data_IF_173438554373
#
_entry.id   IF_173438554373
#
_cell.length_a   1.000
_cell.length_b   1.000
_cell.length_c   1.000
_cell.angle_alpha   90.00
_cell.angle_beta   90.00
_cell.angle_gamma   90.00
#
_symmetry.space_group_name_H-M   'P 1'
#
loop_
_entity.id
_entity.type
_entity.pdbx_description
1 polymer ?
#
# COMPACT_ATOMS: atom_id res chain seq x y z
N UNK A 1 -4.15 -21.78 -7.92
CA UNK A 1 -4.74 -20.94 -6.44
C UNK A 1 -4.16 -20.65 -5.29
N UNK A 2 -3.83 -19.40 -4.89
CA UNK A 2 -3.13 -19.19 -3.65
C UNK A 2 -4.24 -18.08 -2.90
N UNK A 3 -4.30 -18.31 -1.50
CA UNK A 3 -4.84 -16.91 -0.95
C UNK A 3 -4.07 -15.71 -0.48
N UNK A 4 -4.44 -14.24 -0.62
CA UNK A 4 -3.32 -13.77 0.07
C UNK A 4 -4.23 -12.19 0.09
N UNK A 5 -2.97 -11.08 0.14
CA UNK A 5 -3.40 -10.00 0.41
C UNK A 5 -2.43 -9.28 -1.04
N UNK A 6 -3.30 -8.42 -1.47
CA UNK A 6 -2.40 -7.45 -2.37
C UNK A 6 -2.71 -5.69 -1.75
N UNK A 7 -1.54 -4.68 -1.69
CA UNK A 7 -1.67 -3.92 -1.13
C UNK A 7 -1.04 -2.76 -2.93
N UNK A 8 -1.80 -1.69 -3.03
CA UNK A 8 -1.77 -0.96 -4.08
C UNK A 8 -1.24 0.46 -3.30
N UNK A 9 -0.45 1.10 -3.62
CA UNK A 9 -0.25 2.65 -3.35
C UNK A 9 0.04 3.53 -4.28
N UNK A 10 -0.07 4.44 -4.57
CA UNK A 10 0.23 5.53 -5.49
C UNK A 10 -0.40 6.86 -4.75
N UNK A 11 1.42 7.85 -5.69
CA UNK A 11 1.33 9.33 -5.62
C UNK A 11 0.09 10.40 -6.27
N UNK A 12 -0.36 10.61 -5.16
CA UNK A 12 -1.52 11.92 -5.61
C UNK A 12 -1.06 13.10 -6.72
N UNK A 13 -1.75 12.91 -7.46
CA UNK A 13 -1.16 14.27 -8.30
C UNK A 13 -0.02 13.78 -9.34
N UNK A 14 0.77 12.82 -9.25
CA UNK A 14 2.42 12.37 -9.26
C UNK A 14 2.14 13.17 -11.54
N UNK A 15 1.54 12.55 -11.93
CA UNK A 15 1.66 13.10 -13.27
C UNK A 15 1.91 14.01 -13.59
N UNK A 16 1.06 15.33 -13.06
CA UNK A 16 1.12 16.97 -12.88
C UNK A 16 2.46 17.09 -12.26
N UNK A 17 3.15 16.77 -11.11
CA UNK A 17 4.70 16.81 -10.52
C UNK A 17 5.65 16.32 -11.61
N UNK A 18 5.66 15.60 -12.49
CA UNK A 18 6.08 14.76 -13.15
C UNK A 18 6.48 15.49 -14.45
N UNK A 19 5.54 16.83 -14.83
CA UNK A 19 5.39 17.61 -16.36
C UNK A 19 6.39 19.22 -15.70
N UNK A 20 6.46 18.90 -14.40
CA UNK A 20 6.78 20.39 -14.05
C UNK A 20 7.85 20.60 -13.41
N UNK A 21 8.65 19.37 -13.41
CA UNK A 21 10.00 18.69 -13.02
C UNK A 21 11.31 18.29 -13.97
N UNK A 22 12.54 18.39 -13.63
CA UNK A 22 13.80 17.76 -14.47
C UNK A 22 13.39 16.09 -14.08
N UNK A 23 13.58 15.30 -15.31
CA UNK A 23 13.49 13.82 -14.85
C UNK A 23 14.11 13.30 -13.39
N UNK A 24 15.66 14.13 -13.41
CA UNK A 24 16.32 13.51 -12.18
C UNK A 24 15.97 13.70 -11.26
N UNK A 25 15.04 14.98 -10.78
CA UNK A 25 14.60 15.02 -9.32
C UNK A 25 13.04 14.05 -9.15
N UNK A 26 12.59 13.53 -10.42
CA UNK A 26 11.41 13.03 -10.60
C UNK A 26 11.79 11.68 -9.70
N UNK A 27 12.95 10.92 -10.51
CA UNK A 27 13.35 9.53 -9.98
C UNK A 27 13.62 9.98 -8.90
N UNK A 28 14.72 11.18 -8.32
CA UNK A 28 15.47 11.05 -7.18
C UNK A 28 14.20 10.83 -5.75
N UNK A 29 13.16 11.80 -6.16
CA UNK A 29 11.97 11.60 -5.31
C UNK A 29 11.03 10.35 -5.61
N UNK A 30 10.82 9.50 -6.58
CA UNK A 30 10.50 8.16 -6.46
C UNK A 30 11.40 6.98 -5.70
N UNK A 31 12.32 7.09 -6.04
CA UNK A 31 13.46 6.24 -5.07
C UNK A 31 13.48 6.45 -3.26
N UNK A 32 13.50 7.63 -3.32
CA UNK A 32 13.87 7.93 -1.72
C UNK A 32 12.02 7.61 -1.11
N UNK A 33 11.36 7.59 -1.78
CA UNK A 33 9.68 7.25 -1.48
C UNK A 33 9.63 5.85 -1.52
N UNK A 34 9.95 5.26 -2.78
CA UNK A 34 9.93 3.58 -2.75
C UNK A 34 11.10 3.02 -1.76
N UNK A 35 12.19 3.77 -1.32
CA UNK A 35 12.68 2.99 -0.15
C UNK A 35 12.48 3.12 1.31
N UNK A 36 11.37 3.72 1.33
CA UNK A 36 11.03 3.99 2.51
C UNK A 36 9.35 3.14 2.79
N UNK A 37 9.06 2.69 1.70
CA UNK A 37 8.14 1.82 1.68
C UNK A 37 8.56 0.45 0.85
N UNK A 38 9.47 0.08 0.47
CA UNK A 38 10.10 -1.47 0.58
C UNK A 38 10.28 -1.41 2.01
N UNK A 39 11.40 -1.20 2.85
CA UNK A 39 11.23 -1.08 4.13
C UNK A 39 10.22 -1.43 4.96
N UNK A 40 8.92 -0.57 4.82
CA UNK A 40 8.11 -1.10 5.54
C UNK A 40 6.92 -2.47 4.48
N UNK A 41 6.94 -2.64 3.97
CA UNK A 41 6.87 -3.92 3.53
C UNK A 41 7.64 -4.89 3.81
N UNK A 42 8.76 -4.94 4.15
CA UNK A 42 9.92 -5.71 4.52
C UNK A 42 9.28 -5.98 6.14
N UNK A 43 9.32 -5.30 7.18
CA UNK A 43 9.04 -5.15 8.37
C UNK A 43 7.55 -5.68 8.44
N UNK A 44 6.15 -5.56 7.65
CA UNK A 44 5.51 -6.10 8.14
C UNK A 44 5.04 -7.42 7.09
N UNK A 45 6.73 -8.16 6.42
CA UNK A 45 6.53 -9.49 6.34
C UNK A 45 5.95 -9.46 4.73
N UNK A 46 5.45 -8.20 4.31
CA UNK A 46 5.10 -7.93 2.78
C UNK A 46 6.40 -8.33 1.82
N UNK A 47 5.74 -8.84 0.41
CA UNK A 47 6.89 -8.62 -0.78
C UNK A 47 6.98 -7.73 -1.61
N UNK A 48 7.54 -6.45 -2.06
CA UNK A 48 7.71 -6.06 -3.37
C UNK A 48 7.23 -6.40 -4.60
N UNK A 49 6.05 -7.09 -4.96
CA UNK A 49 6.27 -7.34 -6.34
C UNK A 49 6.66 -6.63 -7.76
N UNK A 50 6.20 -5.53 -7.40
CA UNK A 50 6.72 -4.22 -8.90
C UNK A 50 6.53 -2.95 -8.56
N UNK A 51 6.93 -1.79 -8.98
CA UNK A 51 6.72 -0.59 -9.21
C UNK A 51 5.86 -0.02 -10.68
N UNK A 52 5.29 0.71 -10.44
CA UNK A 52 4.33 1.07 -11.94
C UNK A 52 4.85 2.22 -12.15
N UNK A 53 5.04 2.93 -12.41
CA UNK A 53 5.91 4.14 -12.44
C UNK A 53 5.39 5.13 -11.39
N UNK A 54 4.75 5.65 -10.40
CA UNK A 54 4.78 6.43 -9.19
C UNK A 54 3.89 5.33 -8.15
N UNK A 55 3.51 4.22 -8.67
CA UNK A 55 2.61 3.02 -7.90
C UNK A 55 3.43 1.93 -7.64
N UNK A 56 3.44 1.38 -6.30
CA UNK A 56 4.15 0.23 -5.67
C UNK A 56 2.68 -0.65 -5.26
N UNK A 57 3.51 -2.34 -5.75
CA UNK A 57 2.88 -2.94 -5.43
C UNK A 57 3.24 -3.67 -4.55
N UNK A 58 3.09 -4.20 -3.30
CA UNK A 58 3.08 -5.05 -2.69
C UNK A 58 2.13 -6.35 -1.87
N UNK A 59 2.60 -7.70 -1.89
CA UNK A 59 2.14 -8.72 -1.67
C UNK A 59 2.32 -9.36 -0.59
N UNK A 60 1.17 -9.70 -0.33
CA UNK A 60 1.20 -11.01 1.42
C UNK A 60 0.88 -12.36 1.63
N UNK A 61 1.28 -13.40 2.46
CA UNK A 61 1.07 -14.60 1.65
C UNK A 61 1.11 -15.23 0.69
N UNK A 62 2.17 -14.78 -0.09
CA UNK A 62 2.82 -15.11 -1.38
C UNK A 62 3.96 -14.68 -1.38
N UNK A 63 5.13 -15.33 -2.37
CA UNK A 63 4.78 -17.21 -2.40
C UNK A 63 4.82 -18.02 -1.35
N UNK A 64 5.18 -17.69 0.09
CA UNK A 64 5.10 -17.78 0.91
C UNK A 64 3.59 -17.83 1.91
N UNK A 65 2.91 -19.28 2.24
CA UNK A 65 2.21 -18.87 3.19
C UNK A 65 2.17 -18.26 4.13
N UNK A 66 0.91 -17.46 4.64
CA UNK A 66 1.41 -16.31 5.54
C UNK A 66 -0.29 -16.42 6.51
N UNK A 67 -0.69 -17.12 7.43
CA UNK A 67 -2.21 -16.89 8.08
C UNK A 67 -2.67 -15.96 8.10
N UNK A 68 -1.74 -14.43 8.61
CA UNK A 68 -1.96 -13.54 8.91
C UNK A 68 -1.60 -12.36 8.02
N UNK A 69 -1.42 -13.01 6.55
CA UNK A 69 -1.26 -11.48 5.72
C UNK A 69 -2.13 -10.51 5.57
N UNK A 70 -3.83 -11.20 5.94
CA UNK A 70 -4.74 -9.47 5.88
C UNK A 70 -3.83 -8.54 7.04
N UNK A 71 -3.84 -8.71 8.09
CA UNK A 71 -3.51 -7.94 9.56
C UNK A 71 -1.80 -7.13 8.85
N UNK A 72 -1.01 -8.37 8.68
CA UNK A 72 -0.07 -7.58 7.96
C UNK A 72 0.12 -6.65 6.57
N UNK A 73 -0.81 -6.55 5.85
CA UNK A 73 -1.25 -5.44 4.70
C UNK A 73 -1.63 -4.26 5.33
N UNK A 74 -2.59 -4.34 6.22
CA UNK A 74 -3.33 -3.36 6.93
C UNK A 74 -2.63 -2.52 7.71
N UNK A 75 -1.41 -3.32 8.62
CA UNK A 75 -0.53 -2.59 9.25
C UNK A 75 0.35 -2.04 8.17
N UNK A 76 0.77 -2.51 7.17
CA UNK A 76 1.80 -1.95 6.13
C UNK A 76 1.01 -0.86 5.61
N UNK A 77 -0.36 -0.66 5.49
CA UNK A 77 -0.63 0.26 4.29
C UNK A 77 -0.87 1.65 5.51
N UNK A 78 -1.43 1.46 6.63
CA UNK A 78 -1.34 2.33 8.16
C UNK A 78 0.29 2.92 8.00
N UNK A 79 1.44 1.91 8.07
CA UNK A 79 2.74 2.70 8.18
C UNK A 79 3.24 3.08 7.14
N UNK A 80 2.76 2.61 5.89
CA UNK A 80 3.39 3.81 4.86
C UNK A 80 2.75 5.15 4.67
N UNK A 81 1.57 5.06 5.12
CA UNK A 81 0.87 6.57 5.45
C UNK A 81 1.39 7.13 6.13
N UNK A 82 1.75 6.68 7.65
CA UNK A 82 2.38 7.52 8.71
C UNK A 82 3.70 7.74 8.63
N UNK A 83 4.64 6.77 8.07
CA UNK A 83 6.15 7.17 7.61
C UNK A 83 6.18 8.12 6.58
N UNK A 84 5.01 8.64 5.48
CA UNK A 84 5.27 9.78 4.31
C UNK A 84 4.70 10.60 5.31
N UNK A 85 3.57 11.09 6.23
CA UNK A 85 3.63 12.31 6.99
C UNK A 85 5.23 12.81 7.66
N UNK A 86 5.41 11.71 8.33
CA UNK A 86 6.76 11.91 9.14
C UNK A 86 8.22 12.50 7.95
N UNK A 87 8.05 12.17 7.02
CA UNK A 87 9.29 11.86 5.59
C UNK A 87 8.80 13.61 5.47
N UNK A 88 7.51 14.03 5.23
CA UNK A 88 6.78 15.47 5.08
C UNK A 88 7.25 16.26 5.69
N UNK A 89 7.32 15.93 6.75
CA UNK A 89 7.45 17.45 8.17
C UNK A 89 8.89 17.04 7.76
N UNK A 90 9.86 16.39 7.51
CA UNK A 90 11.12 16.57 7.46
C UNK A 90 11.47 17.39 6.02
N UNK A 91 10.74 17.13 5.19
CA UNK A 91 11.47 17.47 3.75
C UNK A 91 10.53 19.50 4.21
N UNK A 92 9.54 19.74 4.26
CA UNK A 92 8.54 20.83 4.68
C UNK A 92 9.70 21.51 5.54
N UNK A 93 10.65 21.62 6.44
CA UNK A 93 11.71 21.73 7.25
C UNK A 93 12.70 21.87 6.29
N UNK A 94 12.84 21.35 5.33
CA UNK A 94 13.96 21.93 4.29
C UNK A 94 13.39 22.24 3.32
N UNK A 95 12.67 22.95 2.81
CA UNK A 95 11.67 23.51 1.76
C UNK A 95 11.65 22.75 0.57
N UNK A 96 11.51 21.48 0.62
CA UNK A 96 11.74 20.39 -0.42
C UNK A 96 10.21 19.69 -0.41
N UNK A 97 10.14 19.38 -1.80
CA UNK A 97 8.52 18.75 -2.02
C UNK A 97 8.23 17.28 -0.99
N UNK A 98 6.93 17.37 -0.65
CA UNK A 98 6.33 16.67 -0.29
C UNK A 98 4.98 16.11 -1.07
N UNK A 99 4.84 14.60 -0.95
CA UNK A 99 3.75 13.67 -1.50
C UNK A 99 2.83 13.23 -0.47
N UNK A 100 1.77 12.84 -1.54
CA UNK A 100 0.15 12.53 -0.51
C UNK A 100 0.21 11.21 -1.21
N UNK A 101 -0.75 10.20 -0.44
CA UNK A 101 -0.49 9.08 -1.29
C UNK A 101 -2.41 8.48 -1.11
N UNK A 102 -2.35 7.50 -2.05
CA UNK A 102 -3.45 6.94 -1.89
C UNK A 102 -3.10 5.17 -1.55
N UNK A 103 -3.81 4.44 -1.06
CA UNK A 103 -3.59 2.91 -0.58
C UNK A 103 -5.34 2.59 -0.71
N UNK A 104 -4.62 1.26 -1.27
CA UNK A 104 -6.32 0.18 -1.94
C UNK A 104 -5.47 -0.89 -1.41
N UNK A 105 -6.31 -1.71 -0.62
CA UNK A 105 -5.82 -3.25 -0.01
C UNK A 105 -7.11 -4.17 -0.26
N UNK A 106 -6.69 -5.36 -0.84
CA UNK A 106 -7.85 -6.59 -0.73
C UNK A 106 -6.50 -8.04 -0.44
N UNK A 107 -8.29 -9.08 -0.38
CA UNK A 107 -7.33 -10.36 0.32
C UNK A 107 -8.16 -10.97 -0.52
N UNK A 108 -8.09 -12.04 -0.71
CA UNK A 108 -8.48 -13.31 -1.30
C UNK A 108 -7.86 -14.19 -2.33
N UNK A 109 -8.66 -14.57 -3.46
CA UNK A 109 -8.10 -16.00 -4.03
C UNK A 109 -7.33 -15.26 -4.93
N UNK A 110 -6.35 -15.44 -5.45
CA UNK A 110 -5.08 -15.05 -6.84
C UNK A 110 -4.48 -16.18 -7.35
N UNK A 111 -3.62 -15.87 -8.24
CA UNK A 111 -3.30 -17.19 -9.11
C UNK A 111 -1.61 -16.19 -9.29
N UNK A 112 -1.02 -16.86 -8.71
CA UNK A 112 0.77 -16.77 -8.20
C UNK A 112 1.54 -17.80 -9.50
N UNK A 113 2.62 -16.77 -9.92
CA UNK A 113 3.37 -17.69 -11.12
C UNK A 113 4.09 -16.87 -11.75
N UNK A 114 5.53 -17.50 -12.61
CA UNK A 114 6.12 -16.58 -13.34
C UNK A 114 5.13 -16.41 -14.22
N UNK A 115 4.58 -15.22 -14.87
CA UNK A 115 4.44 -14.56 -16.24
C UNK A 115 5.23 -13.69 -16.79
N UNK A 116 5.07 -14.43 -18.39
CA UNK A 116 6.12 -13.06 -19.47
C UNK A 116 6.18 -14.05 -20.11
N UNK A 117 7.29 -13.42 -21.36
CA UNK A 117 7.46 -13.92 -22.59
C UNK A 117 8.85 -15.09 -22.33
N UNK A 118 9.05 -15.72 -23.31
CA UNK A 118 10.59 -16.57 -22.79
C UNK A 118 11.59 -15.62 -22.57
N UNK A 119 11.98 -14.33 -22.65
CA UNK A 119 12.93 -13.42 -22.89
C UNK A 119 12.98 -13.06 -21.29
N UNK A 120 11.69 -12.61 -21.05
CA UNK A 120 11.46 -11.77 -19.22
C UNK A 120 10.39 -12.71 -18.78
N UNK A 121 10.68 -13.31 -17.61
CA UNK A 121 9.69 -13.77 -17.01
C UNK A 121 9.69 -13.36 -15.34
N UNK A 122 8.66 -13.32 -14.54
CA UNK A 122 8.05 -12.38 -13.38
C UNK A 122 7.82 -13.18 -12.73
N UNK A 123 7.80 -13.54 -11.55
CA UNK A 123 6.74 -14.14 -10.38
C UNK A 123 6.31 -12.95 -9.94
N UNK A 124 4.95 -13.22 -10.42
CA UNK A 124 3.89 -12.15 -10.49
C UNK A 124 1.95 -12.35 -9.57
N UNK A 125 1.17 -11.79 -9.03
CA UNK A 125 -0.25 -12.62 -8.83
C UNK A 125 -0.86 -11.83 -9.68
N UNK A 126 -2.13 -12.43 -10.41
CA UNK A 126 -3.03 -12.14 -11.18
C UNK A 126 -4.36 -12.49 -10.70
N UNK A 127 -5.53 -11.63 -10.80
CA UNK A 127 -6.87 -11.93 -10.23
C UNK A 127 -7.54 -11.08 -10.04
N UNK A 128 -9.00 -11.59 -9.64
CA UNK A 128 -10.01 -9.83 -9.43
C UNK A 128 -9.43 -9.35 -8.11
N UNK A 129 -8.84 -9.81 -6.72
CA UNK A 129 -8.09 -9.45 -5.55
C UNK A 129 -7.33 -8.40 -6.33
N UNK A 130 -6.12 -8.42 -6.85
CA UNK A 130 -5.37 -7.57 -7.37
C UNK A 130 -6.34 -6.22 -7.82
N UNK A 131 -6.96 -6.79 -8.78
CA UNK A 131 -7.99 -5.28 -9.53
C UNK A 131 -8.44 -4.61 -8.40
N UNK A 132 -9.41 -5.66 -7.70
CA UNK A 132 -10.14 -4.77 -6.57
C UNK A 132 -8.87 -3.94 -5.70
N UNK A 133 -8.26 -4.04 -5.14
CA UNK A 133 -6.76 -3.66 -4.21
C UNK A 133 -6.47 -2.43 -5.21
N UNK A 134 -6.56 -2.13 -6.94
CA UNK A 134 -5.75 -1.69 -7.34
C UNK A 134 -6.34 -0.36 -7.63
N UNK A 135 -8.13 -1.02 -8.01
CA UNK A 135 -9.19 0.38 -7.95
C UNK A 135 -9.84 1.32 -6.85
N UNK A 136 -10.11 0.24 -5.73
CA UNK A 136 -9.91 0.93 -3.66
C UNK A 136 -8.63 2.05 -3.64
N UNK A 137 -7.63 1.50 -4.31
CA UNK A 137 -5.84 2.92 -4.39
C UNK A 137 -6.74 4.12 -5.15
N UNK A 138 -7.13 4.06 -6.42
CA UNK A 138 -7.60 4.64 -7.64
C UNK A 138 -8.65 5.56 -6.47
N UNK A 139 -9.54 4.80 -5.84
CA UNK A 139 -10.82 5.35 -5.22
C UNK A 139 -10.86 6.25 -3.69
N UNK A 140 -9.60 6.12 -3.08
CA UNK A 140 -8.94 6.30 -1.94
C UNK A 140 -9.10 8.08 -1.80
N UNK A 141 -9.31 8.53 -0.80
CA UNK A 141 -9.00 10.36 -0.75
C UNK A 141 -7.54 10.76 -0.55
N UNK A 142 -6.53 11.54 -1.07
CA UNK A 142 -5.00 11.54 -0.61
C UNK A 142 -5.00 11.17 1.00
N UNK A 143 -4.42 10.64 1.33
CA UNK A 143 -3.83 10.46 2.84
C UNK A 143 -4.88 9.04 3.64
N UNK A 144 -5.80 8.34 2.61
CA UNK A 144 -6.21 7.60 2.63
C UNK A 144 -5.92 6.37 2.77
N UNK A 145 -6.46 5.16 3.22
CA UNK A 145 -6.75 3.64 3.15
C UNK A 145 -7.81 3.17 2.96
N UNK A 146 -8.30 2.60 1.79
CA UNK A 146 -9.11 1.54 1.47
C UNK A 146 -8.87 0.14 1.12
N UNK A 147 -9.62 -0.39 2.12
CA UNK A 147 -9.75 -2.16 1.93
C UNK A 147 -10.95 -3.12 1.69
N UNK A 148 -11.28 -4.27 1.18
CA UNK A 148 -12.57 -4.89 1.20
C UNK A 148 -12.94 -5.05 2.90
N UNK A 149 -13.64 -5.43 3.43
CA UNK A 149 -14.69 -5.54 4.22
C UNK A 149 -13.95 -6.93 4.78
N UNK A 150 -14.02 -7.70 3.68
CA UNK A 150 -13.34 -9.64 4.18
C UNK A 150 -12.01 -9.63 4.84
N UNK A 151 -11.14 -8.74 4.37
CA UNK A 151 -10.23 -8.84 5.44
C UNK A 151 -10.37 -8.29 7.20
N UNK A 152 -11.28 -7.71 7.74
CA UNK A 152 -11.43 -7.24 9.05
C UNK A 152 -11.63 -8.66 9.49
N UNK A 153 -12.12 -9.90 9.14
CA UNK A 153 -12.71 -11.29 9.22
C UNK A 153 -11.55 -11.42 9.66
N UNK A 154 -10.30 -11.55 9.19
CA UNK A 154 -9.16 -12.27 9.21
C UNK A 154 -8.37 -11.29 10.49
N UNK A 155 -8.29 -10.66 10.61
CA UNK A 155 -7.72 -9.85 11.66
C UNK A 155 -7.37 -8.44 11.25
N UNK A 156 -7.26 -7.31 12.12
CA UNK A 156 -6.81 -5.70 12.39
C UNK A 156 -6.19 -5.28 12.80
N UNK A 157 -4.74 -4.41 12.99
CA UNK A 157 -4.34 -3.52 13.66
C UNK A 157 -5.34 -2.87 14.61
N UNK A 158 -5.20 -2.63 15.76
CA UNK A 158 -5.89 -1.56 16.23
C UNK A 158 -7.43 -1.75 16.67
N UNK A 159 -8.35 -1.33 16.87
CA UNK A 159 -9.93 -1.41 17.40
C UNK A 159 -10.84 -1.42 16.11
N UNK A 160 -11.69 -2.22 16.18
CA UNK A 160 -12.47 -2.36 14.90
C UNK A 160 -13.32 -1.20 14.65
N UNK A 161 -13.07 -0.07 15.45
CA UNK A 161 -13.87 1.66 15.67
C UNK A 161 -13.31 2.41 14.60
N UNK A 162 -12.03 2.06 13.99
CA UNK A 162 -11.21 2.54 13.79
C UNK A 162 -11.68 2.64 11.89
N UNK A 163 -12.22 1.36 11.61
CA UNK A 163 -12.56 1.16 10.39
C UNK A 163 -14.30 1.18 9.90
N UNK A 164 -14.33 2.39 9.23
CA UNK A 164 -15.60 3.33 8.59
C UNK A 164 -16.06 1.82 8.22
N UNK A 165 -17.13 1.47 7.87
CA UNK A 165 -18.04 0.92 6.85
C UNK A 165 -18.82 1.70 5.88
N UNK A 166 -17.89 1.73 4.38
CA UNK A 166 -18.41 2.47 3.34
C UNK A 166 -19.81 1.80 2.56
N UNK A 167 -19.89 0.50 2.65
CA UNK A 167 -20.59 -0.18 2.50
C UNK A 167 -20.20 -0.66 0.87
N UNK A 168 -21.20 -1.77 0.32
CA UNK A 168 -21.18 -2.04 -1.17
C UNK A 168 -21.17 -0.85 -2.42
N UNK A 169 -19.44 -0.83 -2.96
CA UNK A 169 -19.63 -0.05 -4.11
C UNK A 169 -19.19 -1.05 -5.42
N UNK A 170 -20.15 -0.86 -6.50
CA UNK A 170 -19.88 -1.39 -8.06
C UNK A 170 -18.05 -0.92 -7.96
N UNK A 171 -17.27 -1.45 -8.62
CA UNK A 171 -16.01 -1.25 -9.11
C UNK A 171 -15.81 -1.18 -10.55
N UNK A 172 -15.59 -0.13 -11.33
CA UNK A 172 -15.31 -0.02 -12.31
C UNK A 172 -14.82 -1.58 -13.34
N UNK A 173 -15.41 -1.69 -13.92
CA UNK A 173 -15.52 -3.25 -14.76
C UNK A 173 -15.68 -5.08 -13.86
N UNK A 174 -16.23 -4.54 -12.63
CA UNK A 174 -16.75 -5.66 -12.35
C UNK A 174 -18.06 -5.62 -11.69
N UNK A 175 -18.86 -6.56 -12.27
CA UNK A 175 -20.37 -7.05 -12.36
C UNK A 175 -21.03 -7.02 -10.62
N UNK A 176 -20.04 -7.77 -9.74
CA UNK A 176 -20.52 -7.90 -8.19
C UNK A 176 -20.00 -6.99 -7.58
N UNK A 177 -20.72 -6.37 -6.52
CA UNK A 177 -20.31 -5.33 -5.73
C UNK A 177 -19.62 -6.08 -4.88
N UNK A 178 -18.44 -4.82 -4.04
CA UNK A 178 -17.40 -5.47 -3.18
C UNK A 178 -17.57 -4.21 -1.95
N UNK A 179 -17.68 -4.89 -0.42
CA UNK A 179 -17.77 -4.32 0.45
C UNK A 179 -16.65 -3.65 0.97
N UNK A 180 -17.01 -1.86 1.09
CA UNK A 180 -15.72 -1.46 1.03
C UNK A 180 -15.59 -0.73 2.72
N UNK A 181 -14.31 -0.80 3.38
CA UNK A 181 -13.76 -0.03 4.60
C UNK A 181 -13.02 0.65 4.03
N UNK A 182 -12.95 2.08 5.48
CA UNK A 182 -11.52 3.20 5.39
C UNK A 182 -11.28 2.88 6.57
N UNK A 183 -10.27 3.00 6.48
CA UNK A 183 -9.10 2.97 8.15
C UNK A 183 -9.01 4.51 7.96
N UNK A 184 -9.04 4.35 9.64
CA UNK A 184 -8.42 5.32 10.52
C UNK A 184 -7.28 5.57 10.26
N UNK A 185 -6.27 5.94 9.78
CA UNK A 185 -4.90 5.59 9.94
C UNK A 185 -4.13 6.44 11.12
N UNK A 186 -4.41 7.23 11.56
CA UNK A 186 -4.06 7.70 12.82
C UNK A 186 -4.22 7.40 14.01
N UNK A 187 -5.78 6.89 14.43
CA UNK A 187 -6.40 5.82 15.56
C UNK A 187 -5.66 4.53 15.68
N UNK A 188 -5.46 4.02 13.99
CA UNK A 188 -4.64 2.80 14.05
C UNK A 188 -2.95 2.62 14.18
N UNK A 189 -2.18 3.85 13.96
CA UNK A 189 -1.02 3.62 14.18
C UNK A 189 -1.00 4.37 15.58
N UNK A 190 -1.90 5.06 16.41
CA UNK A 190 -1.84 5.48 18.01
C UNK A 190 -1.69 3.49 18.76
N UNK A 191 -2.79 3.34 18.46
CA UNK A 191 -3.65 2.34 19.58
C UNK A 191 -1.91 1.23 19.53
N UNK A 192 -1.35 0.57 18.21
CA UNK A 192 -0.22 0.10 17.43
C UNK A 192 1.16 0.36 18.31
N UNK A 193 0.98 1.75 18.84
CA UNK A 193 2.35 2.78 18.94
C UNK A 193 3.12 2.48 17.78
N UNK A 194 2.86 2.89 16.80
CA UNK A 194 3.79 2.97 15.74
C UNK A 194 5.22 3.65 15.44
N UNK A 195 5.00 4.80 16.11
CA UNK A 195 6.04 5.55 16.07
C UNK A 195 7.74 4.85 16.43
N UNK A 196 7.83 3.73 17.21
CA UNK A 196 8.72 2.96 17.12
C UNK A 196 9.10 1.87 16.10
N UNK A 197 8.18 1.70 15.44
CA UNK A 197 8.32 1.18 13.84
C UNK A 197 8.94 1.91 12.71
N UNK A 198 8.25 3.29 13.19
CA UNK A 198 8.74 4.54 12.18
C UNK A 198 9.98 4.95 11.90
N UNK A 199 10.45 5.21 13.46
CA UNK A 199 11.65 5.32 13.89
C UNK A 199 12.66 4.51 13.38
N UNK A 200 12.88 3.30 13.60
CA UNK A 200 13.39 2.20 13.31
C UNK A 200 13.81 2.02 11.70
N UNK A 201 12.36 2.33 11.13
CA UNK A 201 12.66 2.64 9.49
C UNK A 201 13.59 3.27 9.27
N UNK A 202 13.27 4.85 9.48
CA UNK A 202 14.03 5.95 9.33
C UNK A 202 15.35 5.63 9.49
N UNK A 203 15.81 5.12 10.49
CA UNK A 203 17.40 4.99 11.05
C UNK A 203 17.93 4.05 10.21
N UNK A 204 17.24 2.87 9.51
CA UNK A 204 17.68 2.22 8.47
C UNK A 204 18.33 2.68 7.37
N UNK A 205 17.14 3.90 6.77
CA UNK A 205 17.39 4.67 5.59
C UNK A 205 18.89 5.45 5.88
N UNK A 206 18.64 5.81 7.07
CA UNK A 206 20.23 7.18 6.84
C UNK A 206 21.52 6.18 7.11
N UNK A 207 21.62 5.18 6.79
CA UNK A 207 23.24 4.29 6.63
C UNK A 207 23.47 4.34 5.44
#
# INVERSE_FOLDING_TARGET
>A
SVVGSVLFCDIVGFTQLSESRQPAEVVALLNDYFGYFALAAESCGGTVDKFIGDCIMIVFGVPNDDPHHALHALTCGMLIQALTRRINQARENLNESTVMLRVGISCGPMLAGNLGSAERMQYTVVGDTVNVAARLCGMAEPGGVLLTGAMLASGHPGSASHYADLGAAQLRGRTENVEVCAMNVDAVAHDVNADRLIDHILSTVSR
#
